data_IF_200423086864
#
_entry.id   IF_200423086864
#
_cell.length_a   1.000
_cell.length_b   1.000
_cell.length_c   1.000
_cell.angle_alpha   90.00
_cell.angle_beta   90.00
_cell.angle_gamma   90.00
#
_symmetry.space_group_name_H-M   'P 1'
#
loop_
_entity.id
_entity.type
_entity.pdbx_description
1 polymer ?
#
# COMPACT_ATOMS: atom_id res chain seq x y z
N UNK A 1 -12.79 63.45 -26.19
CA UNK A 1 -12.28 61.46 -26.93
C UNK A 1 -11.30 60.80 -26.76
N UNK A 2 -10.32 61.49 -26.79
CA UNK A 2 -8.54 60.72 -26.70
C UNK A 2 -8.44 60.40 -25.22
N UNK A 3 -8.60 61.28 -24.23
CA UNK A 3 -8.26 60.99 -22.62
C UNK A 3 -9.34 60.14 -22.17
N UNK A 4 -10.61 59.76 -23.02
CA UNK A 4 -11.56 58.61 -22.44
C UNK A 4 -11.17 57.35 -22.90
N UNK A 5 -10.57 57.11 -24.06
CA UNK A 5 -9.81 56.04 -24.95
C UNK A 5 -8.46 55.75 -23.97
N UNK A 6 -7.56 56.51 -23.59
CA UNK A 6 -6.32 56.29 -22.98
C UNK A 6 -6.67 56.08 -21.86
N UNK A 7 -7.48 56.09 -20.89
CA UNK A 7 -7.88 55.55 -19.30
C UNK A 7 -8.59 54.42 -20.12
N UNK A 8 -9.19 54.20 -20.79
CA UNK A 8 -9.93 52.20 -21.05
C UNK A 8 -8.38 51.77 -21.71
N UNK A 9 -7.74 52.26 -22.21
CA UNK A 9 -6.67 51.34 -22.96
C UNK A 9 -5.29 51.33 -20.96
N UNK A 10 -5.55 52.16 -20.34
CA UNK A 10 -4.38 52.15 -19.17
C UNK A 10 -5.21 51.22 -18.39
N UNK A 11 -6.47 50.76 -17.95
CA UNK A 11 -7.16 50.12 -17.36
C UNK A 11 -7.20 48.50 -17.96
N UNK A 12 -7.12 48.52 -19.19
CA UNK A 12 -6.95 46.82 -19.84
C UNK A 12 -5.42 46.33 -19.29
N UNK A 13 -4.38 47.84 -19.49
CA UNK A 13 -3.29 47.23 -19.61
C UNK A 13 -3.16 46.33 -17.97
N UNK A 14 -3.26 47.32 -17.09
CA UNK A 14 -3.51 46.97 -15.44
C UNK A 14 -3.90 46.06 -15.16
N UNK A 15 -5.06 45.18 -16.14
CA UNK A 15 -5.84 44.70 -15.59
C UNK A 15 -5.20 43.28 -16.20
N UNK A 16 -4.28 43.33 -17.87
CA UNK A 16 -3.07 42.48 -18.19
C UNK A 16 -2.65 41.99 -17.51
N UNK A 17 -1.40 42.80 -16.97
CA UNK A 17 -0.45 42.61 -16.01
C UNK A 17 -0.89 41.93 -14.80
N UNK A 18 -2.05 42.37 -14.25
CA UNK A 18 -2.88 41.61 -12.88
C UNK A 18 -2.90 40.37 -13.18
N UNK A 19 -3.41 40.19 -14.06
CA UNK A 19 -3.72 38.81 -14.67
C UNK A 19 -2.60 37.81 -14.80
N UNK A 20 -1.29 38.31 -15.53
CA UNK A 20 -0.06 37.98 -15.94
C UNK A 20 0.53 37.40 -14.48
N UNK A 21 0.47 38.47 -13.42
CA UNK A 21 1.30 38.22 -12.10
C UNK A 21 0.02 37.08 -11.55
N UNK A 22 -1.07 36.91 -11.35
CA UNK A 22 -1.72 35.63 -10.95
C UNK A 22 -1.12 34.67 -12.01
N UNK A 23 -1.16 34.38 -13.07
CA UNK A 23 -0.87 33.39 -13.72
C UNK A 23 1.17 32.52 -13.55
N UNK A 24 1.47 33.65 -13.03
CA UNK A 24 2.99 33.63 -12.54
C UNK A 24 2.74 32.75 -11.06
N UNK A 25 1.98 33.34 -10.07
CA UNK A 25 2.01 32.89 -8.39
C UNK A 25 1.13 31.79 -8.75
N UNK A 26 0.24 31.39 -9.83
CA UNK A 26 -0.05 29.96 -10.00
C UNK A 26 0.72 29.12 -10.05
N UNK A 27 1.59 29.52 -11.37
CA UNK A 27 2.78 28.35 -11.34
C UNK A 27 3.77 27.97 -10.26
N UNK A 28 3.85 28.96 -9.66
CA UNK A 28 4.81 28.58 -8.20
C UNK A 28 3.97 28.04 -7.55
N UNK A 29 3.00 27.93 -7.33
CA UNK A 29 1.66 27.23 -6.39
C UNK A 29 1.91 26.11 -6.84
N UNK A 30 1.90 25.45 -7.86
CA UNK A 30 1.66 24.32 -8.98
C UNK A 30 3.14 23.45 -8.48
N UNK A 31 4.30 24.18 -8.57
CA UNK A 31 5.40 23.74 -8.63
C UNK A 31 6.16 23.63 -7.15
N UNK A 32 5.26 24.52 -6.27
CA UNK A 32 5.69 23.58 -4.38
C UNK A 32 4.79 22.19 -4.65
N UNK A 33 3.47 22.20 -5.25
CA UNK A 33 2.95 20.76 -5.01
C UNK A 33 3.80 19.46 -5.85
N UNK A 34 4.63 19.52 -6.73
CA UNK A 34 5.03 18.69 -7.61
C UNK A 34 6.57 18.61 -6.45
N UNK A 35 7.09 19.81 -6.59
CA UNK A 35 8.29 19.35 -5.45
C UNK A 35 7.76 18.62 -3.93
N UNK A 36 6.70 18.99 -3.08
CA UNK A 36 6.18 18.39 -2.21
C UNK A 36 5.73 16.58 -2.25
N UNK A 37 5.30 16.36 -3.74
CA UNK A 37 5.17 15.49 -3.71
C UNK A 37 6.71 14.13 -4.60
N UNK A 38 7.38 14.93 -4.75
CA UNK A 38 9.06 14.54 -5.26
C UNK A 38 9.81 14.45 -4.28
N UNK A 39 9.49 14.35 -3.43
CA UNK A 39 9.77 14.32 -1.48
C UNK A 39 9.11 13.43 -0.68
N UNK A 40 8.18 13.04 -1.39
CA UNK A 40 7.75 11.53 -0.65
C UNK A 40 8.10 10.27 -0.60
N UNK A 41 8.51 10.14 0.42
CA UNK A 41 8.89 8.91 0.99
C UNK A 41 8.38 8.20 2.58
N UNK A 42 7.56 7.65 1.79
CA UNK A 42 7.03 6.73 2.99
C UNK A 42 6.56 5.23 2.69
N UNK A 43 6.59 4.31 3.15
CA UNK A 43 5.71 2.92 3.52
C UNK A 43 4.16 2.67 3.75
N UNK A 44 4.08 3.84 4.60
CA UNK A 44 2.10 3.97 4.74
C UNK A 44 1.68 4.33 3.65
N UNK A 45 0.67 3.24 2.81
CA UNK A 45 -0.25 3.34 1.66
C UNK A 45 -1.62 4.07 1.87
N UNK A 46 -1.97 4.39 3.48
CA UNK A 46 -3.11 5.18 3.92
C UNK A 46 -2.49 6.89 3.62
N UNK A 47 -1.23 6.97 4.21
CA UNK A 47 -0.98 8.75 4.34
C UNK A 47 -0.15 8.62 2.61
N UNK A 48 0.01 7.52 1.78
CA UNK A 48 -0.11 7.73 -0.02
C UNK A 48 -1.04 8.37 -0.46
N UNK A 49 -2.15 7.60 -0.16
CA UNK A 49 -3.67 7.75 -0.66
C UNK A 49 -3.86 9.40 0.07
N UNK A 50 -3.94 9.50 1.26
CA UNK A 50 -4.29 10.81 1.50
C UNK A 50 -3.38 12.38 0.71
N UNK A 51 -2.79 11.84 0.24
CA UNK A 51 -1.55 12.58 -0.45
C UNK A 51 -1.89 12.93 -1.52
N UNK A 52 -1.78 12.07 -2.48
CA UNK A 52 -2.24 12.08 -3.66
C UNK A 52 -3.94 12.62 -3.35
N UNK A 53 -4.66 12.44 -3.64
CA UNK A 53 -6.15 12.98 -2.77
C UNK A 53 -5.66 14.91 -2.48
N UNK A 54 -5.07 15.00 -1.58
CA UNK A 54 -4.84 16.30 -1.24
C UNK A 54 -4.54 17.23 -2.70
N UNK A 55 -3.08 16.63 -3.08
CA UNK A 55 -2.72 16.92 -4.38
C UNK A 55 -3.61 17.40 -5.29
N UNK A 56 -4.28 16.74 -5.70
CA UNK A 56 -5.21 16.24 -6.76
C UNK A 56 -6.36 17.28 -6.57
N UNK A 57 -7.03 17.66 -5.21
CA UNK A 57 -7.90 18.83 -4.90
C UNK A 57 -6.71 19.65 -4.98
N UNK A 58 -5.99 20.29 -4.33
CA UNK A 58 -5.26 21.81 -4.28
C UNK A 58 -4.70 21.93 -5.70
N UNK A 59 -4.20 20.90 -6.94
CA UNK A 59 -3.89 21.02 -8.65
C UNK A 59 -5.16 22.08 -8.64
N UNK A 60 -6.30 21.76 -8.55
CA UNK A 60 -7.80 21.90 -8.82
C UNK A 60 -8.18 23.14 -8.43
N UNK A 61 -7.90 23.49 -7.56
CA UNK A 61 -8.36 25.29 -6.78
C UNK A 61 -7.51 25.96 -7.16
N UNK A 62 -6.04 25.45 -7.96
CA UNK A 62 -5.19 26.84 -8.20
C UNK A 62 -5.36 26.80 -10.11
N UNK A 63 -5.33 28.59 -10.41
CA UNK A 63 -6.06 28.88 -11.47
C UNK A 63 -5.18 28.31 -12.87
N UNK A 64 -4.94 29.27 -13.73
CA UNK A 64 -4.55 28.93 -15.14
C UNK A 64 -2.94 29.46 -14.91
N UNK A 65 -1.97 28.63 -15.83
CA UNK A 65 -0.56 29.33 -15.42
C UNK A 65 -0.11 29.98 -16.88
N UNK A 66 1.04 30.37 -17.13
CA UNK A 66 1.40 30.82 -18.30
C UNK A 66 1.33 29.77 -19.50
N UNK A 67 0.78 30.03 -20.65
CA UNK A 67 0.55 29.02 -21.63
C UNK A 67 1.86 28.31 -22.60
N UNK A 68 3.19 29.14 -21.92
CA UNK A 68 4.73 28.44 -22.08
C UNK A 68 5.20 27.30 -20.95
N UNK A 69 4.21 27.04 -19.98
CA UNK A 69 4.84 26.33 -18.70
C UNK A 69 3.72 25.35 -18.42
N UNK A 70 2.63 25.70 -19.24
CA UNK A 70 1.56 24.86 -18.79
C UNK A 70 1.49 23.23 -19.14
N UNK A 71 2.12 22.95 -20.13
CA UNK A 71 2.48 21.55 -20.62
C UNK A 71 3.19 20.38 -19.72
N UNK A 72 4.78 21.78 -19.51
CA UNK A 72 5.50 21.14 -18.59
C UNK A 72 5.10 21.04 -17.01
N UNK A 73 4.92 21.95 -16.66
CA UNK A 73 4.21 22.09 -14.93
C UNK A 73 3.23 20.84 -15.32
N UNK A 74 2.35 20.05 -16.47
CA UNK A 74 1.22 19.44 -15.94
C UNK A 74 1.70 18.11 -15.62
N UNK A 75 2.83 17.81 -16.54
CA UNK A 75 3.60 16.56 -17.12
C UNK A 75 4.33 16.20 -15.61
N UNK A 76 4.96 17.32 -15.81
CA UNK A 76 5.98 16.90 -13.86
C UNK A 76 4.73 16.56 -13.21
N UNK A 77 3.64 16.80 -13.00
CA UNK A 77 2.75 16.48 -12.17
C UNK A 77 2.13 15.23 -12.10
N UNK A 78 1.37 15.07 -13.59
CA UNK A 78 1.32 13.73 -13.73
C UNK A 78 2.30 12.33 -13.33
N UNK A 79 3.60 12.66 -14.02
CA UNK A 79 4.62 11.96 -13.41
C UNK A 79 5.07 11.77 -11.97
N UNK A 80 5.20 12.74 -10.81
CA UNK A 80 5.02 12.91 -9.65
C UNK A 80 3.49 11.78 -9.19
N UNK A 81 2.07 12.38 -9.90
CA UNK A 81 1.26 11.01 -9.16
C UNK A 81 1.34 9.74 -9.78
N UNK A 82 2.32 9.36 -11.09
CA UNK A 82 2.36 7.52 -11.13
C UNK A 82 3.43 7.46 -10.74
N UNK A 83 4.24 7.68 -10.41
CA UNK A 83 5.67 7.32 -9.30
C UNK A 83 4.99 6.75 -8.01
N UNK A 84 3.88 7.56 -7.60
CA UNK A 84 3.53 7.70 -6.15
C UNK A 84 2.33 6.58 -6.23
N UNK A 85 2.04 6.28 -6.88
CA UNK A 85 0.45 4.70 -7.58
C UNK A 85 1.70 3.87 -7.73
N UNK A 86 2.37 3.69 -8.71
CA UNK A 86 3.51 2.69 -8.67
C UNK A 86 4.07 2.77 -7.37
N UNK A 87 4.48 3.29 -6.54
CA UNK A 87 4.88 2.51 -5.19
C UNK A 87 3.69 2.35 -4.11
N UNK A 88 2.41 2.80 -4.25
CA UNK A 88 1.32 2.13 -3.45
C UNK A 88 1.19 0.61 -3.73
N UNK A 89 1.24 0.50 -5.31
CA UNK A 89 1.07 -0.62 -5.75
C UNK A 89 2.30 -1.98 -5.61
N UNK A 90 3.54 -1.53 -5.41
CA UNK A 90 4.68 -1.81 -5.28
C UNK A 90 4.65 -2.72 -3.18
N UNK A 91 4.08 -1.69 -2.62
CA UNK A 91 3.70 -1.92 -1.10
C UNK A 91 2.64 -2.88 -1.28
N UNK A 92 1.63 -2.44 -2.06
CA UNK A 92 0.53 -3.70 -2.06
C UNK A 92 1.09 -4.88 -1.95
N UNK A 93 1.80 -5.56 -3.55
CA UNK A 93 1.97 -6.53 -3.30
C UNK A 93 3.22 -6.98 -2.69
N UNK A 94 4.24 -6.67 -2.49
CA UNK A 94 4.78 -6.90 -1.02
C UNK A 94 3.75 -7.31 0.24
N UNK A 95 2.99 -6.90 0.27
CA UNK A 95 2.10 -7.14 1.47
C UNK A 95 1.39 -8.14 1.18
N UNK A 96 0.94 -8.04 0.31
CA UNK A 96 0.58 -9.88 -0.77
C UNK A 96 1.21 -10.60 -0.29
N UNK A 97 2.74 -10.56 -0.80
CA UNK A 97 3.38 -11.75 -1.30
C UNK A 97 4.02 -12.46 0.49
N UNK A 98 4.02 -11.16 1.01
CA UNK A 98 4.95 -11.32 2.64
C UNK A 98 3.45 -12.57 3.65
N UNK A 99 1.84 -11.91 3.09
CA UNK A 99 0.88 -12.90 3.60
C UNK A 99 0.99 -13.89 3.33
N UNK A 100 1.18 -13.97 1.61
CA UNK A 100 0.85 -15.36 1.15
C UNK A 100 2.21 -16.36 1.60
N UNK A 101 3.18 -16.02 1.98
CA UNK A 101 4.48 -16.65 2.48
C UNK A 101 3.97 -16.89 3.86
N UNK A 102 3.84 -16.63 4.51
CA UNK A 102 3.35 -16.66 6.29
C UNK A 102 2.13 -17.72 5.97
N UNK A 103 1.27 -17.88 4.89
CA UNK A 103 0.47 -18.81 5.27
C UNK A 103 0.83 -20.34 4.52
N UNK A 104 1.05 -20.32 3.78
CA UNK A 104 2.39 -21.16 2.86
C UNK A 104 3.53 -21.92 4.11
N UNK A 105 4.27 -21.32 5.04
CA UNK A 105 4.76 -21.69 6.29
C UNK A 105 4.00 -22.54 7.10
N UNK A 106 3.02 -22.04 7.19
CA UNK A 106 1.64 -22.02 8.07
C UNK A 106 1.09 -23.58 8.06
N UNK A 107 1.03 -23.80 6.47
CA UNK A 107 0.77 -24.77 6.21
C UNK A 107 1.45 -26.09 6.07
N UNK A 108 2.56 -25.96 5.54
CA UNK A 108 3.78 -26.47 5.69
C UNK A 108 4.26 -26.91 7.32
N UNK A 109 3.54 -26.21 8.28
CA UNK A 109 4.20 -26.73 9.38
C UNK A 109 3.37 -27.27 10.18
N UNK A 110 1.94 -27.58 10.27
CA UNK A 110 1.03 -28.16 9.96
C UNK A 110 1.36 -29.79 9.67
N UNK A 111 1.68 -29.85 8.52
CA UNK A 111 1.72 -31.00 7.67
C UNK A 111 2.92 -31.58 8.27
N UNK A 112 4.00 -30.92 8.82
CA UNK A 112 5.43 -31.42 9.44
C UNK A 112 5.00 -32.22 10.76
N UNK A 113 4.02 -31.31 11.15
CA UNK A 113 3.38 -31.62 12.80
C UNK A 113 3.01 -32.76 12.75
N UNK A 114 1.72 -32.82 11.62
CA UNK A 114 0.45 -34.06 11.59
C UNK A 114 1.66 -35.38 10.95
N UNK A 115 2.38 -35.63 10.02
CA UNK A 115 3.89 -35.93 9.87
C UNK A 115 3.81 -36.50 10.84
N UNK A 116 4.80 -36.05 11.47
CA UNK A 116 5.86 -36.42 13.12
C UNK A 116 4.94 -37.31 14.24
N UNK A 117 3.53 -36.48 14.00
CA UNK A 117 3.05 -37.17 14.86
C UNK A 117 2.21 -38.71 14.41
N UNK A 118 1.87 -38.84 13.00
CA UNK A 118 1.81 -40.44 12.76
C UNK A 118 2.78 -41.56 12.84
N UNK A 119 3.84 -40.77 12.86
CA UNK A 119 5.79 -41.60 12.87
C UNK A 119 5.66 -41.75 14.26
N UNK A 120 4.45 -41.79 15.31
CA UNK A 120 5.04 -41.95 16.61
C UNK A 120 5.29 -40.81 17.48
N UNK A 121 5.73 -39.58 16.84
CA UNK A 121 5.73 -38.50 17.73
C UNK A 121 6.97 -38.38 18.31
N UNK A 122 8.20 -37.74 17.87
CA UNK A 122 9.60 -37.24 18.54
C UNK A 122 9.30 -36.01 19.51
N UNK A 123 8.77 -35.67 20.70
CA UNK A 123 9.08 -34.87 21.60
C UNK A 123 9.59 -33.79 20.87
N UNK A 124 11.12 -33.50 20.53
CA UNK A 124 11.75 -33.21 20.30
C UNK A 124 11.79 -32.37 18.89
N UNK A 125 11.14 -32.70 18.27
CA UNK A 125 10.44 -32.46 16.96
C UNK A 125 9.04 -31.33 16.57
N UNK A 126 8.42 -32.45 17.46
CA UNK A 126 7.20 -31.52 18.29
C UNK A 126 7.30 -29.77 18.67
N UNK A 127 7.99 -30.18 19.48
CA UNK A 127 8.59 -28.85 20.27
C UNK A 127 9.69 -28.03 19.30
N UNK A 128 10.13 -27.87 18.53
CA UNK A 128 10.88 -27.26 17.11
C UNK A 128 9.38 -26.74 16.38
N UNK A 129 8.98 -27.44 15.97
CA UNK A 129 7.63 -27.10 15.54
C UNK A 129 6.56 -25.92 16.21
N UNK A 130 6.53 -26.11 17.54
CA UNK A 130 5.78 -25.21 18.15
C UNK A 130 6.87 -24.11 18.02
N UNK A 131 8.09 -23.81 18.45
CA UNK A 131 9.14 -22.90 18.40
C UNK A 131 8.79 -22.10 16.61
N UNK A 132 8.91 -22.72 15.63
CA UNK A 132 8.80 -22.39 14.33
C UNK A 132 7.42 -21.56 14.03
N UNK A 133 6.25 -22.07 14.87
CA UNK A 133 4.79 -21.91 14.78
C UNK A 133 4.67 -20.37 15.37
N UNK A 134 5.44 -20.34 16.77
CA UNK A 134 5.71 -18.84 17.21
C UNK A 134 5.69 -17.51 16.59
N UNK A 135 6.37 -17.67 15.62
CA UNK A 135 6.95 -16.66 14.75
C UNK A 135 5.83 -16.34 13.35
N UNK A 136 5.10 -17.10 13.40
CA UNK A 136 4.18 -16.77 12.43
C UNK A 136 2.55 -16.00 12.80
N UNK A 137 2.66 -15.53 11.88
CA UNK A 137 1.46 -14.14 12.14
C UNK A 137 0.14 -14.32 11.01
N UNK A 138 -0.71 -15.55 11.24
CA UNK A 138 -2.01 -15.22 10.37
C UNK A 138 -2.88 -14.47 10.81
N UNK A 139 -2.53 -13.58 11.08
CA UNK A 139 -3.76 -12.74 11.77
C UNK A 139 -5.16 -12.07 10.65
N UNK A 140 -6.29 -12.00 11.11
CA UNK A 140 -7.52 -11.60 10.68
C UNK A 140 -7.90 -11.97 9.42
N UNK A 141 -7.99 -13.40 8.71
CA UNK A 141 -8.56 -14.05 7.92
C UNK A 141 -9.00 -15.22 7.83
N UNK A 142 -10.34 -15.42 7.39
CA UNK A 142 -11.29 -16.50 7.67
C UNK A 142 -10.02 -17.80 7.65
N UNK A 143 -9.14 -17.89 6.29
CA UNK A 143 -8.50 -19.06 6.45
C UNK A 143 -7.34 -19.08 7.59
N UNK A 144 -6.81 -17.93 8.13
CA UNK A 144 -6.02 -18.10 8.79
C UNK A 144 -6.39 -18.53 10.60
N UNK A 145 -7.73 -18.50 10.70
CA UNK A 145 -8.48 -19.21 11.34
C UNK A 145 -8.41 -20.68 11.65
N UNK A 146 -8.52 -21.01 10.38
CA UNK A 146 -8.63 -22.44 10.15
C UNK A 146 -7.55 -23.31 10.65
N UNK A 147 -6.16 -22.58 9.68
CA UNK A 147 -5.14 -22.73 9.81
C UNK A 147 -4.53 -23.08 11.07
N UNK A 148 -5.13 -22.22 12.25
CA UNK A 148 -4.50 -21.67 13.75
C UNK A 148 -5.51 -22.94 14.10
N UNK A 149 -6.66 -23.26 13.66
CA UNK A 149 -7.52 -24.25 14.40
C UNK A 149 -6.90 -25.92 14.05
N UNK A 150 -6.89 -25.92 13.48
CA UNK A 150 -5.46 -27.07 12.64
C UNK A 150 -4.51 -27.27 13.37
N UNK A 151 -3.95 -26.60 13.11
CA UNK A 151 -2.52 -26.38 14.07
C UNK A 151 -2.93 -27.03 15.84
N UNK A 152 -3.87 -25.93 16.37
CA UNK A 152 -3.95 -26.45 17.82
C UNK A 152 -4.98 -27.55 17.75
N UNK A 153 -5.50 -28.09 16.78
CA UNK A 153 -5.96 -29.61 16.89
C UNK A 153 -5.02 -30.54 17.44
N UNK A 154 -3.51 -30.57 16.07
CA UNK A 154 -2.73 -31.44 16.43
C UNK A 154 -2.18 -31.39 17.28
N UNK A 155 -1.68 -30.10 18.34
CA UNK A 155 -0.65 -29.90 18.97
C UNK A 155 -1.23 -29.97 20.44
N UNK A 156 -2.70 -30.16 20.63
CA UNK A 156 -3.81 -31.10 22.11
C UNK A 156 -4.05 -32.08 22.04
N UNK A 157 -3.36 -32.55 20.43
CA UNK A 157 -3.97 -34.17 20.88
C UNK A 157 -2.73 -34.73 22.38
N UNK A 158 -3.55 -35.74 22.66
CA UNK A 158 -3.14 -36.30 23.85
C UNK A 158 -2.28 -38.27 22.94
N UNK A 159 -1.05 -38.51 23.18
CA UNK A 159 -0.10 -39.44 22.78
C UNK A 159 -0.56 -40.92 22.69
N UNK A 160 -1.71 -41.18 23.15
CA UNK A 160 -2.37 -42.23 22.81
C UNK A 160 -4.04 -42.17 21.72
N UNK A 161 -4.06 -40.85 21.67
CA UNK A 161 -4.80 -40.41 20.74
C UNK A 161 -3.61 -40.78 19.06
N UNK A 162 -2.52 -40.74 19.05
CA UNK A 162 -1.86 -40.50 17.89
C UNK A 162 -1.93 -41.72 16.82
N UNK A 163 -2.39 -42.86 17.22
CA UNK A 163 -2.53 -43.96 16.19
C UNK A 163 -3.87 -43.79 15.02
N UNK A 164 -4.69 -43.48 16.43
CA UNK A 164 -6.18 -42.94 15.53
C UNK A 164 -6.16 -41.40 14.72
N UNK A 165 -5.88 -40.85 15.36
CA UNK A 165 -5.47 -39.76 14.35
C UNK A 165 -4.49 -39.89 12.55
N UNK A 166 -3.60 -40.54 12.78
CA UNK A 166 -2.93 -41.32 11.77
C UNK A 166 -3.98 -41.87 10.57
N UNK A 167 -4.73 -42.72 11.57
CA UNK A 167 -5.42 -43.37 10.55
C UNK A 167 -6.82 -42.49 9.86
N UNK A 168 -7.14 -41.51 10.57
CA UNK A 168 -7.82 -40.76 10.33
C UNK A 168 -7.51 -40.06 8.88
N UNK A 169 -6.27 -39.50 8.91
CA UNK A 169 -5.62 -39.37 8.01
C UNK A 169 -5.06 -39.51 6.81
N UNK A 170 -5.39 -40.67 6.70
CA UNK A 170 -4.72 -41.55 6.22
C UNK A 170 -6.11 -42.06 5.20
N UNK A 171 -6.87 -41.64 5.21
CA UNK A 171 -8.38 -42.53 5.08
C UNK A 171 -9.24 -41.14 3.91
N UNK A 172 -8.50 -39.48 4.21
CA UNK A 172 -8.57 -38.38 3.41
C UNK A 172 -8.04 -38.43 2.70
N UNK A 173 -6.69 -39.15 2.33
CA UNK A 173 -5.93 -38.86 1.04
C UNK A 173 -6.42 -39.11 0.06
#
# INVERSE_FOLDING_TARGET
>A
FRAACDGVFEKKRAFAESADLQRLSNLEAKQVICDELANVNTSDRALLRNLIDKANANWKSIGYVPRAHEQKIEQEFQSQLLRLKDLMYSLQTQEFQQKSQQFIQAVALCQKLEFTLMQGGDSSQIDQVKQEWESIQLRGTKLGKVIQSRFARATNLPVEAWPQFAQEMGENV
#
